data_IF_989146217452
#
_entry.id   IF_989146217452
#
_cell.length_a   1.000
_cell.length_b   1.000
_cell.length_c   1.000
_cell.angle_alpha   90.00
_cell.angle_beta   90.00
_cell.angle_gamma   90.00
#
_symmetry.space_group_name_H-M   'P 1'
#
loop_
_entity.id
_entity.type
_entity.pdbx_description
1 polymer ?
#
# COMPACT_ATOMS: atom_id res chain seq x y z
N UNK A 1 20.19 8.25 20.20
CA UNK A 1 19.30 8.93 19.36
C UNK A 1 19.66 8.59 18.18
N UNK A 2 18.64 7.88 17.52
CA UNK A 2 18.46 8.01 16.14
C UNK A 2 18.84 9.20 15.09
N UNK A 3 19.63 9.23 13.82
CA UNK A 3 19.68 10.49 13.30
C UNK A 3 18.38 10.61 12.26
N UNK A 4 17.99 12.15 12.16
CA UNK A 4 16.79 11.97 11.28
C UNK A 4 16.39 11.43 9.87
N UNK A 5 17.74 11.66 9.15
CA UNK A 5 18.19 10.80 8.01
C UNK A 5 17.42 9.38 7.81
N UNK A 6 18.06 9.08 9.13
CA UNK A 6 18.18 7.51 9.01
C UNK A 6 16.41 6.83 9.24
N UNK A 7 15.86 7.71 10.24
CA UNK A 7 14.34 7.43 10.20
C UNK A 7 13.88 7.69 9.06
N UNK A 8 14.00 8.77 8.25
CA UNK A 8 13.35 9.12 7.18
C UNK A 8 13.71 8.08 6.18
N UNK A 9 14.93 7.10 6.24
CA UNK A 9 14.85 6.19 5.02
C UNK A 9 14.34 4.66 5.61
N UNK A 10 14.43 4.69 7.00
CA UNK A 10 14.09 3.45 7.22
C UNK A 10 12.94 3.34 6.76
N UNK A 11 11.57 4.77 7.22
CA UNK A 11 10.19 4.76 6.80
C UNK A 11 9.95 5.04 5.37
N UNK A 12 11.15 5.35 4.37
CA UNK A 12 10.48 5.54 3.04
C UNK A 12 10.56 3.77 2.20
N UNK A 13 12.23 3.02 3.06
CA UNK A 13 12.42 2.06 2.38
C UNK A 13 10.86 0.63 2.58
N UNK A 14 10.60 1.22 3.88
CA UNK A 14 9.53 0.41 3.97
C UNK A 14 8.28 0.49 3.21
N UNK A 15 7.88 1.97 3.35
CA UNK A 15 6.56 2.12 2.19
C UNK A 15 6.94 1.96 0.63
N UNK A 16 8.30 1.78 0.10
CA UNK A 16 8.50 1.50 -1.17
C UNK A 16 8.25 0.07 -1.40
N UNK A 17 8.53 -0.68 -0.27
CA UNK A 17 8.68 -1.96 -0.55
C UNK A 17 7.59 -2.89 -0.57
N UNK A 18 6.50 -2.24 0.46
CA UNK A 18 4.96 -2.63 0.36
C UNK A 18 3.93 -2.46 -0.74
N UNK A 19 4.75 -0.98 -1.45
CA UNK A 19 4.11 -0.62 -2.71
C UNK A 19 4.38 -1.48 -3.70
N UNK A 20 5.33 -1.85 -3.58
CA UNK A 20 5.66 -2.50 -4.99
C UNK A 20 5.05 -4.52 -4.76
N UNK A 21 5.07 -4.62 -3.50
CA UNK A 21 4.17 -5.58 -3.36
C UNK A 21 3.09 -5.76 -3.71
N UNK A 22 2.49 -4.50 -3.03
CA UNK A 22 1.03 -4.73 -3.71
C UNK A 22 0.71 -4.20 -5.09
N UNK A 23 1.46 -3.33 -5.95
CA UNK A 23 1.18 -3.24 -6.85
C UNK A 23 1.37 -4.33 -7.85
N UNK A 24 2.73 -5.24 -7.60
CA UNK A 24 2.65 -6.74 -8.30
C UNK A 24 1.53 -7.60 -7.77
N UNK A 25 0.58 -7.46 -6.56
CA UNK A 25 -0.35 -8.27 -6.24
C UNK A 25 -1.31 -8.12 -7.16
N UNK A 26 -1.37 -6.23 -6.94
CA UNK A 26 -2.96 -6.08 -8.04
C UNK A 26 -2.78 -6.21 -9.30
N UNK A 27 -1.51 -6.62 -10.20
CA UNK A 27 -1.49 -6.47 -11.10
C UNK A 27 -1.78 -8.17 -11.76
N UNK A 28 -0.95 -9.03 -10.55
CA UNK A 28 -1.65 -10.29 -10.87
C UNK A 28 -2.83 -10.96 -10.46
N UNK A 29 -3.85 -10.17 -9.79
CA UNK A 29 -5.31 -10.84 -9.26
C UNK A 29 -6.00 -10.11 -10.68
N UNK A 30 -5.44 -8.18 -11.35
CA UNK A 30 -6.09 -8.24 -12.38
C UNK A 30 -5.88 -8.96 -13.70
N UNK A 31 -5.16 -9.34 -14.13
CA UNK A 31 -4.36 -10.37 -15.19
C UNK A 31 -4.94 -11.72 -15.02
N UNK A 32 -5.05 -12.21 -13.87
CA UNK A 32 -5.54 -13.67 -13.51
C UNK A 32 -7.69 -13.18 -14.16
N UNK A 33 -7.94 -12.22 -13.05
CA UNK A 33 -9.58 -12.08 -13.57
C UNK A 33 -9.76 -11.52 -15.05
N UNK A 34 -9.20 -11.18 -15.87
CA UNK A 34 -9.35 -11.03 -16.84
C UNK A 34 -8.77 -11.99 -18.35
N UNK A 35 -8.91 -13.47 -17.94
CA UNK A 35 -8.44 -14.27 -18.43
C UNK A 35 -9.67 -14.79 -19.63
N UNK A 36 -10.67 -14.91 -18.70
CA UNK A 36 -12.16 -15.08 -19.69
C UNK A 36 -12.92 -13.92 -19.56
N UNK A 37 -12.23 -12.35 -19.54
CA UNK A 37 -13.12 -11.29 -19.75
C UNK A 37 -13.55 -10.97 -20.99
N UNK A 38 -14.41 -10.23 -21.59
CA UNK A 38 -14.41 -9.51 -22.75
C UNK A 38 -14.15 -8.60 -23.11
N UNK A 39 -13.17 -7.78 -23.93
CA UNK A 39 -12.08 -6.71 -24.27
C UNK A 39 -12.83 -5.36 -23.14
N UNK A 40 -14.06 -5.28 -23.09
CA UNK A 40 -14.53 -4.14 -22.60
C UNK A 40 -14.33 -4.02 -20.89
N UNK A 41 -14.62 -5.50 -20.67
CA UNK A 41 -14.33 -5.77 -19.10
C UNK A 41 -12.72 -5.43 -18.80
N UNK A 42 -11.81 -5.78 -19.73
CA UNK A 42 -10.52 -5.74 -19.77
C UNK A 42 -10.39 -4.19 -19.32
N UNK A 43 -10.39 -3.39 -20.66
CA UNK A 43 -10.15 -2.13 -20.47
C UNK A 43 -10.68 -1.37 -18.89
N UNK A 44 -11.93 -1.04 -18.53
CA UNK A 44 -12.71 -1.22 -17.37
C UNK A 44 -11.23 -1.55 -16.22
N UNK A 45 -11.35 -2.80 -16.18
CA UNK A 45 -10.54 -3.52 -14.88
C UNK A 45 -8.84 -2.57 -14.80
N UNK A 46 -8.86 -2.64 -15.67
CA UNK A 46 -7.06 -2.06 -16.03
C UNK A 46 -7.07 -0.18 -15.69
N UNK A 47 -8.00 0.23 -16.20
CA UNK A 47 -8.22 1.73 -15.57
C UNK A 47 -8.77 1.63 -14.10
N UNK A 48 -9.67 1.11 -13.83
CA UNK A 48 -9.47 0.91 -12.13
C UNK A 48 -8.37 0.49 -11.23
N UNK A 49 -7.61 -0.63 -11.76
CA UNK A 49 -6.36 -0.73 -11.25
C UNK A 49 -5.41 0.41 -10.84
N UNK A 50 -5.29 1.66 -12.00
CA UNK A 50 -4.78 2.86 -12.00
C UNK A 50 -5.15 3.63 -11.14
N UNK A 51 -6.33 4.04 -10.96
CA UNK A 51 -7.15 4.59 -9.97
C UNK A 51 -6.96 4.21 -8.50
N UNK A 52 -6.49 2.73 -8.23
CA UNK A 52 -6.42 2.35 -6.99
C UNK A 52 -5.13 3.02 -6.80
N UNK A 53 -4.23 2.73 -7.52
CA UNK A 53 -3.07 3.00 -7.39
C UNK A 53 -2.48 4.76 -7.49
N UNK A 54 -3.83 5.29 -7.82
CA UNK A 54 -2.97 7.36 -8.04
C UNK A 54 -2.81 7.42 -9.51
N UNK A 55 -2.58 6.42 -10.37
CA UNK A 55 -1.85 6.62 -11.37
C UNK A 55 -2.61 6.79 -12.89
N UNK A 56 -3.92 7.17 -12.58
CA UNK A 56 -4.77 7.14 -13.68
C UNK A 56 -4.35 8.65 -14.71
N UNK A 57 -4.13 9.48 -13.86
CA UNK A 57 -4.03 10.81 -14.35
C UNK A 57 -2.36 10.57 -14.92
N UNK A 58 -1.12 10.37 -14.83
CA UNK A 58 -0.14 10.01 -14.66
C UNK A 58 -0.37 9.61 -16.35
N UNK A 59 -0.76 8.32 -16.19
CA UNK A 59 -1.35 7.34 -17.21
C UNK A 59 -1.90 7.61 -18.30
N UNK A 60 -3.03 8.55 -18.37
CA UNK A 60 -3.87 9.28 -19.60
C UNK A 60 -2.65 10.32 -19.92
N UNK A 61 -1.81 11.25 -19.47
CA UNK A 61 -1.05 12.19 -20.06
C UNK A 61 0.21 11.43 -20.79
N UNK A 62 0.31 9.92 -21.00
CA UNK A 62 1.05 9.34 -21.98
C UNK A 62 0.31 9.10 -23.45
N UNK A 63 -1.03 9.39 -23.71
CA UNK A 63 -1.78 9.29 -24.72
C UNK A 63 -2.11 7.95 -25.28
N UNK A 64 -1.28 7.16 -24.21
CA UNK A 64 -1.60 5.17 -24.57
C UNK A 64 -3.02 4.91 -24.61
N UNK A 65 -3.66 3.75 -25.26
CA UNK A 65 -4.38 2.56 -25.36
C UNK A 65 -4.51 2.53 -23.93
N UNK A 66 -5.47 2.01 -23.17
CA UNK A 66 -5.27 1.07 -21.77
C UNK A 66 -5.76 -0.43 -21.59
N UNK A 67 -4.43 -1.24 -22.18
CA UNK A 67 -4.58 -2.46 -22.31
C UNK A 67 -3.36 -2.93 -21.33
N UNK A 68 -2.89 -4.25 -21.20
CA UNK A 68 -2.85 -4.85 -20.50
C UNK A 68 -1.06 -4.70 -20.46
N UNK A 69 -0.68 -4.68 -21.92
CA UNK A 69 1.25 -4.45 -22.03
C UNK A 69 0.90 -3.42 -21.84
N UNK A 70 0.14 -2.06 -22.24
CA UNK A 70 0.16 -0.55 -21.60
C UNK A 70 1.02 -0.19 -20.36
N UNK A 71 -0.74 -0.72 -19.28
CA UNK A 71 -0.77 -1.05 -17.80
C UNK A 71 0.66 -1.68 -17.44
N UNK A 72 0.79 -2.68 -17.71
CA UNK A 72 2.05 -3.44 -17.02
C UNK A 72 3.21 -2.46 -17.67
N UNK A 73 4.03 -2.64 -18.55
CA UNK A 73 4.76 -1.59 -19.06
C UNK A 73 4.99 -0.30 -17.92
N UNK A 74 4.06 0.61 -18.32
CA UNK A 74 3.75 1.74 -16.92
C UNK A 74 3.97 1.25 -15.36
N UNK A 75 3.25 -0.04 -15.02
CA UNK A 75 3.37 -0.03 -13.48
C UNK A 75 5.01 -1.09 -13.17
N UNK A 76 5.42 -1.50 -14.03
CA UNK A 76 6.39 -2.33 -13.78
C UNK A 76 7.62 -1.76 -14.04
N UNK A 77 7.74 -0.98 -15.00
CA UNK A 77 9.33 -0.34 -15.56
C UNK A 77 9.32 1.02 -16.27
N UNK A 78 8.15 1.58 -16.37
CA UNK A 78 8.66 2.92 -16.71
C UNK A 78 9.43 3.45 -15.98
N UNK A 79 10.35 4.30 -16.45
CA UNK A 79 11.56 5.30 -15.93
C UNK A 79 10.80 6.58 -15.21
N UNK A 80 9.64 7.20 -15.97
CA UNK A 80 8.91 8.39 -15.68
C UNK A 80 7.78 8.12 -14.41
N UNK A 81 7.51 6.93 -14.33
CA UNK A 81 6.84 6.33 -13.37
C UNK A 81 7.42 5.93 -11.70
N UNK A 82 7.31 6.87 -10.82
CA UNK A 82 8.25 7.12 -9.84
C UNK A 82 7.26 5.85 -9.03
N UNK A 83 6.02 5.25 -9.21
CA UNK A 83 5.71 4.14 -8.38
C UNK A 83 5.64 2.73 -9.16
N UNK A 84 6.27 3.07 -10.58
CA UNK A 84 6.83 1.43 -10.94
C UNK A 84 7.46 0.38 -10.12
N UNK A 85 7.41 -0.82 -10.18
CA UNK A 85 7.61 -1.68 -9.30
C UNK A 85 9.42 -1.54 -9.54
N UNK A 86 9.89 -1.38 -10.72
CA UNK A 86 11.28 -1.14 -11.02
C UNK A 86 12.14 0.19 -9.95
N UNK A 87 10.98 1.35 -9.53
CA UNK A 87 11.42 2.68 -8.99
C UNK A 87 11.31 2.73 -7.35
N UNK A 88 10.28 1.64 -7.11
CA UNK A 88 10.30 1.50 -6.05
C UNK A 88 11.04 1.01 -5.16
N UNK A 89 11.39 -0.35 -5.89
CA UNK A 89 12.89 -0.90 -5.52
C UNK A 89 13.85 -0.11 -5.04
N UNK A 90 14.17 0.24 -6.70
CA UNK A 90 15.63 1.32 -6.15
C UNK A 90 15.63 1.94 -5.35
N UNK A 91 14.33 2.71 -5.30
CA UNK A 91 14.44 3.42 -4.24
C UNK A 91 14.55 2.93 -2.44
N UNK A 92 13.63 1.43 -2.41
CA UNK A 92 13.93 0.97 -1.56
C UNK A 92 15.58 0.48 -1.17
N UNK A 93 15.70 0.63 -1.80
CA UNK A 93 17.65 -0.18 -1.59
C UNK A 93 18.66 1.17 -1.84
N UNK A 94 18.03 2.64 -2.32
CA UNK A 94 19.11 3.48 -1.99
C UNK A 94 18.83 3.91 -0.35
N UNK A 95 17.22 4.25 -0.10
CA UNK A 95 17.13 4.22 1.05
C UNK A 95 17.44 2.99 2.84
N UNK A 96 17.86 1.71 2.22
CA UNK A 96 18.21 0.83 3.20
C UNK A 96 19.70 1.00 2.62
N UNK A 97 20.54 1.20 1.79
CA UNK A 97 21.73 1.94 1.72
C UNK A 97 22.72 2.88 2.45
N UNK A 98 21.39 3.80 2.52
CA UNK A 98 21.32 5.36 3.31
C UNK A 98 21.44 4.74 5.35
N UNK A 99 20.28 3.99 5.47
CA UNK A 99 20.29 3.24 6.45
C UNK A 99 21.18 1.92 7.18
N UNK A 100 22.36 1.66 6.42
CA UNK A 100 23.29 0.00 6.01
C UNK A 100 23.43 -0.06 7.29
N UNK A 101 23.70 0.85 8.55
CA UNK A 101 24.55 0.51 9.86
C UNK A 101 23.61 0.07 10.84
N UNK A 102 22.02 0.56 10.50
CA UNK A 102 20.97 -0.51 11.37
C UNK A 102 20.16 -1.38 10.95
N UNK A 103 20.38 -1.78 10.01
CA UNK A 103 19.84 -3.22 8.97
C UNK A 103 20.71 -4.37 9.37
N UNK A 104 20.28 -5.52 9.33
CA UNK A 104 21.20 -6.50 9.36
C UNK A 104 21.37 -6.85 7.96
N UNK A 105 22.57 -7.30 7.86
CA UNK A 105 23.39 -7.44 6.80
C UNK A 105 22.47 -8.87 5.65
N UNK A 106 21.86 -9.89 6.26
CA UNK A 106 20.88 -10.05 5.77
C UNK A 106 19.58 -10.01 5.13
N UNK A 107 19.38 -8.36 5.70
CA UNK A 107 18.14 -7.87 5.55
C UNK A 107 18.89 -6.60 3.73
N UNK A 108 19.91 -6.07 4.23
CA UNK A 108 20.15 -5.57 3.04
C UNK A 108 21.04 -6.72 1.99
N UNK A 109 21.29 -7.41 2.28
CA UNK A 109 21.56 -8.68 0.71
C UNK A 109 20.22 -9.11 0.52
N UNK A 110 18.78 -9.27 1.35
CA UNK A 110 17.86 -9.36 0.47
C UNK A 110 17.30 -8.28 -0.37
N UNK A 111 16.98 -6.92 -0.01
CA UNK A 111 16.86 -5.78 -0.77
C UNK A 111 17.58 -5.69 -1.59
N UNK A 112 19.19 -5.87 -1.82
CA UNK A 112 20.13 -5.65 -2.73
C UNK A 112 20.17 -6.45 -3.87
N UNK A 113 19.68 -7.95 -3.33
CA UNK A 113 20.09 -9.25 -4.06
C UNK A 113 18.53 -9.03 -5.44
N UNK A 114 17.33 -8.38 -4.86
CA UNK A 114 15.94 -8.35 -5.54
C UNK A 114 16.53 -7.50 -6.57
N UNK A 115 16.63 -6.17 -5.95
CA UNK A 115 16.87 -4.91 -6.55
C UNK A 115 18.18 -5.32 -8.28
N UNK A 116 18.90 -6.14 -7.78
CA UNK A 116 20.13 -6.59 -9.11
C UNK A 116 19.39 -7.90 -10.04
N UNK A 117 18.77 -8.82 -9.44
CA UNK A 117 17.75 -9.38 -9.70
C UNK A 117 17.26 -9.11 -10.96
N UNK A 118 16.14 -7.98 -10.67
CA UNK A 118 14.66 -7.43 -11.39
C UNK A 118 15.98 -6.66 -12.26
N UNK A 119 16.53 -5.68 -12.18
CA UNK A 119 17.16 -5.26 -12.82
C UNK A 119 18.43 -6.05 -14.23
N UNK A 120 18.60 -7.42 -13.88
CA UNK A 120 18.75 -8.14 -14.57
C UNK A 120 18.38 -8.72 -16.00
N UNK A 121 16.71 -8.65 -15.56
CA UNK A 121 15.54 -9.92 -16.02
C UNK A 121 15.42 -8.52 -17.70
N UNK A 122 14.77 -9.01 -18.80
CA UNK A 122 14.16 -8.24 -19.60
C UNK A 122 12.79 -8.57 -19.35
N UNK A 123 12.79 -7.37 -18.94
CA UNK A 123 11.22 -7.04 -17.70
C UNK A 123 10.07 -7.20 -19.24
N UNK A 124 10.59 -6.28 -20.35
CA UNK A 124 9.19 -6.22 -21.58
C UNK A 124 9.00 -7.41 -21.92
N UNK A 125 10.29 -8.52 -22.07
CA UNK A 125 9.24 -10.00 -22.47
C UNK A 125 8.67 -10.39 -21.52
N UNK A 126 9.69 -10.60 -20.52
CA UNK A 126 8.52 -11.05 -18.78
C UNK A 126 7.33 -10.38 -18.88
N UNK A 127 6.91 -9.22 -19.19
CA UNK A 127 5.71 -8.94 -19.04
C UNK A 127 4.51 -8.96 -19.85
N UNK A 128 5.23 -9.26 -21.43
CA UNK A 128 4.51 -10.00 -22.73
C UNK A 128 4.26 -11.57 -22.78
N UNK A 129 5.04 -12.38 -22.23
CA UNK A 129 5.26 -13.49 -22.32
C UNK A 129 4.72 -14.11 -20.89
N UNK A 130 5.19 -13.74 -19.65
CA UNK A 130 5.17 -14.89 -18.54
C UNK A 130 4.63 -13.63 -17.46
N UNK A 131 3.87 -12.59 -17.52
CA UNK A 131 3.35 -11.61 -16.77
C UNK A 131 3.28 -12.30 -15.12
N UNK A 132 2.29 -13.11 -15.26
CA UNK A 132 2.38 -14.34 -14.11
C UNK A 132 3.46 -14.33 -12.78
N UNK A 133 4.82 -15.05 -13.50
CA UNK A 133 5.44 -15.40 -13.50
C UNK A 133 6.81 -14.14 -12.23
N UNK A 134 6.50 -13.16 -13.47
CA UNK A 134 7.16 -12.05 -12.94
C UNK A 134 6.85 -11.07 -11.58
N UNK A 135 5.12 -11.37 -11.36
CA UNK A 135 4.61 -10.65 -10.46
C UNK A 135 5.03 -11.53 -9.29
N UNK A 136 4.60 -12.90 -9.49
CA UNK A 136 4.81 -13.68 -8.01
C UNK A 136 6.64 -13.31 -7.80
N UNK A 137 7.30 -13.37 -8.45
CA UNK A 137 8.62 -13.39 -7.98
C UNK A 137 8.80 -12.27 -7.42
N UNK A 138 8.45 -10.90 -7.88
CA UNK A 138 8.27 -9.79 -7.21
C UNK A 138 7.45 -9.83 -6.11
N UNK A 139 6.26 -10.20 -5.50
CA UNK A 139 5.74 -10.62 -4.33
C UNK A 139 6.59 -11.54 -3.32
N UNK A 140 7.34 -12.41 -3.98
CA UNK A 140 8.05 -13.45 -3.12
C UNK A 140 9.31 -12.62 -2.30
N UNK A 141 9.95 -12.05 -3.23
CA UNK A 141 10.91 -10.91 -2.91
C UNK A 141 10.59 -10.05 -1.73
N UNK A 142 9.75 -9.50 -1.85
CA UNK A 142 8.79 -8.39 -1.14
C UNK A 142 8.75 -8.88 0.63
N UNK A 143 8.10 -10.25 0.01
CA UNK A 143 7.78 -11.17 1.45
C UNK A 143 8.72 -11.68 1.94
N UNK A 144 10.16 -11.74 1.29
CA UNK A 144 11.24 -13.01 2.07
C UNK A 144 12.04 -11.47 2.43
N UNK A 145 11.59 -10.26 2.20
CA UNK A 145 12.51 -8.80 2.84
C UNK A 145 12.08 -8.83 3.94
N UNK A 146 10.25 -8.93 3.80
CA UNK A 146 9.83 -8.75 5.16
C UNK A 146 9.91 -9.81 6.30
N UNK A 147 10.25 -10.94 5.99
CA UNK A 147 10.84 -12.24 6.53
C UNK A 147 11.71 -11.75 7.63
N UNK A 148 12.58 -11.42 6.27
CA UNK A 148 14.36 -11.59 6.55
C UNK A 148 14.26 -10.20 7.94
N UNK A 149 13.70 -9.16 8.15
CA UNK A 149 13.39 -8.17 8.70
C UNK A 149 12.90 -8.51 9.98
N UNK A 150 12.00 -9.08 10.13
CA UNK A 150 10.87 -9.86 11.11
C UNK A 150 11.81 -10.55 12.19
N UNK A 151 13.13 -11.51 11.62
CA UNK A 151 13.88 -12.60 12.36
C UNK A 151 15.21 -11.94 12.90
N UNK A 152 15.87 -10.81 12.05
CA UNK A 152 16.92 -10.03 12.25
C UNK A 152 16.79 -8.86 12.66
N UNK A 153 16.29 -8.38 12.68
CA UNK A 153 16.27 -6.50 13.09
C UNK A 153 15.75 -6.78 14.36
N UNK A 154 16.49 -6.13 15.42
CA UNK A 154 16.11 -5.44 16.98
C UNK A 154 15.06 -4.80 17.03
N UNK A 155 14.25 -4.80 17.97
CA UNK A 155 12.43 -3.90 18.15
C UNK A 155 13.34 -2.74 18.51
N UNK A 156 14.31 -2.21 18.26
CA UNK A 156 14.33 -0.52 18.31
C UNK A 156 13.93 0.52 17.71
N UNK A 157 14.14 1.60 17.43
CA UNK A 157 13.75 2.68 16.88
C UNK A 157 13.59 2.49 15.38
N UNK A 158 15.11 2.02 15.02
CA UNK A 158 15.08 1.18 13.58
C UNK A 158 14.23 0.49 12.91
N UNK A 159 13.52 -0.75 13.59
CA UNK A 159 12.90 -1.18 13.33
C UNK A 159 11.07 -0.81 13.13
N UNK A 160 11.27 0.27 13.92
CA UNK A 160 9.85 0.96 14.27
C UNK A 160 9.51 2.11 13.14
N UNK A 161 10.34 2.58 12.98
CA UNK A 161 10.43 3.13 11.28
C UNK A 161 10.13 2.61 10.31
N UNK A 162 10.68 1.87 9.86
CA UNK A 162 10.72 0.64 8.95
C UNK A 162 9.14 0.20 8.69
N UNK A 163 8.82 -0.48 10.05
CA UNK A 163 7.11 -0.91 10.34
C UNK A 163 6.39 -0.09 10.33
N UNK A 164 6.51 1.00 10.85
CA UNK A 164 5.63 2.36 10.04
C UNK A 164 4.85 2.73 8.67
N UNK A 165 6.27 2.77 8.10
CA UNK A 165 6.81 2.70 6.46
C UNK A 165 4.90 2.11 6.00
N UNK A 166 5.41 0.28 6.45
CA UNK A 166 4.83 -0.38 5.54
C UNK A 166 3.55 -0.32 6.15
N UNK A 167 3.37 -0.34 7.18
CA UNK A 167 1.93 0.01 7.84
C UNK A 167 1.12 0.99 7.67
N UNK A 168 1.35 1.88 7.51
CA UNK A 168 0.97 3.37 6.69
C UNK A 168 0.23 2.83 5.28
N UNK A 169 1.50 2.66 4.68
CA UNK A 169 1.32 1.87 3.20
C UNK A 169 0.29 1.00 2.60
N UNK A 170 0.11 0.09 3.99
CA UNK A 170 -0.80 -1.09 3.47
C UNK A 170 -2.25 -0.46 4.34
N UNK A 171 -2.08 0.68 5.19
CA UNK A 171 -3.49 1.05 5.29
C UNK A 171 -4.22 1.88 4.59
N UNK A 172 -3.41 2.76 3.70
CA UNK A 172 -3.50 3.62 2.57
C UNK A 172 -4.84 2.62 1.16
N UNK A 173 -3.43 1.68 0.87
CA UNK A 173 -3.49 1.06 -0.02
C UNK A 173 -4.80 -0.25 0.22
N UNK A 174 -5.43 -0.72 1.09
CA UNK A 174 -6.78 -1.23 1.80
C UNK A 174 -7.75 0.13 1.50
N UNK A 175 -7.89 1.31 2.14
CA UNK A 175 -9.05 2.11 1.64
C UNK A 175 -8.94 2.52 0.29
N UNK A 176 -8.43 2.63 -1.01
CA UNK A 176 -8.39 2.80 -1.90
C UNK A 176 -8.48 1.67 -2.53
N UNK A 177 -8.37 0.54 -2.26
CA UNK A 177 -8.93 -0.71 -2.96
C UNK A 177 -10.42 -0.58 -2.49
N UNK A 178 -10.75 -0.35 -1.19
CA UNK A 178 -12.27 -0.54 -1.31
C UNK A 178 -13.32 0.66 -1.73
N UNK A 179 -12.34 1.84 -1.73
CA UNK A 179 -12.91 3.04 -2.20
C UNK A 179 -13.54 2.48 -3.80
N UNK A 180 -12.15 2.45 -4.41
CA UNK A 180 -12.64 2.47 -6.32
C UNK A 180 -12.88 0.78 -6.48
N UNK A 181 -13.40 0.04 -5.49
CA UNK A 181 -14.05 -1.13 -5.76
C UNK A 181 -16.29 -1.11 -5.20
N UNK A 182 -16.02 -0.39 -4.03
CA UNK A 182 -17.35 0.27 -3.88
C UNK A 182 -17.90 1.13 -4.87
N UNK A 183 -16.92 2.40 -5.41
CA UNK A 183 -17.80 2.69 -5.94
C UNK A 183 -18.38 2.61 -7.87
N UNK A 184 -17.75 1.61 -8.11
CA UNK A 184 -17.84 0.64 -8.92
C UNK A 184 -19.16 -0.13 -8.65
N UNK A 185 -19.43 -0.90 -8.27
CA UNK A 185 -20.58 -1.68 -7.76
C UNK A 185 -21.78 -0.38 -7.70
N UNK A 186 -21.93 0.68 -6.79
CA UNK A 186 -22.52 1.88 -7.20
C UNK A 186 -23.44 1.96 -8.58
N UNK A 187 -21.88 2.42 -9.55
CA UNK A 187 -22.31 3.03 -11.01
C UNK A 187 -22.97 1.95 -11.08
N UNK A 188 -22.66 0.62 -11.15
CA UNK A 188 -22.84 -0.29 -11.98
C UNK A 188 -24.51 -0.88 -11.66
N UNK A 189 -25.49 -0.52 -10.47
CA UNK A 189 -26.06 -0.87 -10.12
C UNK A 189 -26.28 -2.34 -9.78
N UNK A 190 -25.32 -2.80 -9.19
CA UNK A 190 -25.04 -4.19 -8.73
C UNK A 190 -24.41 -4.19 -7.48
N UNK A 191 -25.63 -4.72 -6.03
CA UNK A 191 -25.60 -4.88 -5.02
C UNK A 191 -24.42 -6.16 -4.89
N UNK A 192 -24.14 -6.83 -5.73
CA UNK A 192 -24.09 -8.33 -5.18
C UNK A 192 -22.84 -9.18 -6.27
N UNK A 193 -21.87 -8.32 -6.88
CA UNK A 193 -20.79 -9.09 -7.42
C UNK A 193 -19.77 -9.74 -6.62
N UNK A 194 -19.99 -10.75 -6.68
CA UNK A 194 -19.36 -12.45 -5.87
C UNK A 194 -17.77 -12.34 -6.36
N UNK A 195 -17.95 -12.18 -7.70
CA UNK A 195 -16.52 -12.03 -8.31
C UNK A 195 -15.64 -11.16 -8.02
N UNK A 196 -16.82 -9.53 -7.96
CA UNK A 196 -15.51 -8.15 -7.64
C UNK A 196 -15.39 -8.48 -6.30
N UNK A 197 -16.23 -8.95 -5.13
CA UNK A 197 -15.24 -8.69 -3.66
C UNK A 197 -14.52 -9.79 -3.59
N UNK A 198 -14.70 -11.45 -4.24
CA UNK A 198 -13.51 -12.14 -4.40
C UNK A 198 -12.19 -11.79 -4.94
N UNK A 199 -12.20 -10.74 -5.88
CA UNK A 199 -11.31 -10.30 -6.47
C UNK A 199 -10.19 -8.97 -5.25
N UNK A 200 -11.45 -7.99 -4.48
CA UNK A 200 -11.06 -7.32 -3.81
C UNK A 200 -10.26 -8.24 -2.53
N UNK A 201 -10.98 -8.89 -2.42
CA UNK A 201 -10.11 -9.69 -1.54
C UNK A 201 -8.80 -10.67 -1.57
N UNK A 202 -8.88 -10.72 -2.49
CA UNK A 202 -7.34 -11.42 -3.19
C UNK A 202 -6.45 -10.19 -3.88
N UNK A 203 -6.97 -9.24 -3.88
CA UNK A 203 -5.93 -7.99 -3.99
C UNK A 203 -4.98 -8.00 -2.58
N UNK A 204 -6.13 -8.00 -1.67
CA UNK A 204 -6.00 -7.84 0.25
C UNK A 204 -5.36 -9.28 0.31
N UNK A 205 -5.11 -10.07 -0.29
CA UNK A 205 -4.14 -11.25 0.00
C UNK A 205 -5.46 -12.23 0.95
N UNK A 206 -6.22 -11.53 1.13
CA UNK A 206 -7.31 -11.79 2.49
C UNK A 206 -8.39 -12.87 2.10
N UNK A 207 -8.33 -13.58 1.17
CA UNK A 207 -9.32 -14.51 0.67
C UNK A 207 -9.80 -16.20 1.87
N UNK A 208 -8.76 -16.03 1.76
CA UNK A 208 -8.37 -17.50 3.02
C UNK A 208 -8.71 -17.02 4.14
N UNK A 209 -8.21 -15.97 4.82
CA UNK A 209 -8.53 -15.87 5.88
C UNK A 209 -10.45 -15.00 6.43
N UNK A 210 -10.78 -14.71 5.31
CA UNK A 210 -12.11 -13.96 4.81
C UNK A 210 -12.74 -15.36 5.36
N UNK A 211 -12.82 -16.31 4.71
CA UNK A 211 -13.28 -17.66 3.98
C UNK A 211 -13.48 -18.39 5.40
N UNK A 212 -12.43 -18.40 5.95
CA UNK A 212 -12.72 -19.38 7.46
C UNK A 212 -13.53 -18.11 8.48
N UNK A 213 -13.57 -17.00 8.69
CA UNK A 213 -14.25 -15.97 9.55
C UNK A 213 -15.76 -16.41 9.06
N UNK A 214 -15.94 -15.68 8.30
CA UNK A 214 -17.29 -16.01 7.43
C UNK A 214 -18.00 -16.97 6.38
N UNK A 215 -17.49 -17.63 6.55
CA UNK A 215 -17.97 -19.40 5.80
C UNK A 215 -18.14 -18.90 4.17
N UNK A 216 -19.28 -19.46 3.59
CA UNK A 216 -19.47 -19.21 2.31
C UNK A 216 -20.53 -17.76 1.83
N UNK A 217 -20.48 -16.73 3.05
CA UNK A 217 -20.67 -15.68 2.79
C UNK A 217 -19.95 -14.54 1.93
N UNK A 218 -20.38 -13.98 1.10
CA UNK A 218 -19.83 -13.06 0.61
C UNK A 218 -20.68 -11.80 0.35
N UNK A 219 -21.13 -11.48 1.66
CA UNK A 219 -21.89 -10.49 1.42
C UNK A 219 -20.56 -8.91 1.64
N UNK A 220 -21.23 -7.91 1.15
CA UNK A 220 -20.14 -6.93 0.90
C UNK A 220 -19.76 -6.09 2.35
N UNK A 221 -20.99 -6.69 3.23
CA UNK A 221 -20.63 -5.64 4.50
C UNK A 221 -19.83 -6.95 5.00
N UNK A 222 -19.73 -7.68 4.96
CA UNK A 222 -19.21 -8.67 6.04
C UNK A 222 -17.28 -8.51 5.00
N UNK A 223 -17.57 -8.15 4.07
CA UNK A 223 -15.97 -7.58 3.25
C UNK A 223 -15.13 -6.39 4.12
N UNK A 224 -16.10 -5.70 3.52
CA UNK A 224 -15.96 -4.08 4.29
C UNK A 224 -15.57 -3.86 5.60
N UNK A 225 -16.14 -4.61 6.52
CA UNK A 225 -15.95 -5.42 8.26
C UNK A 225 -14.80 -5.88 8.35
N UNK A 226 -14.17 -7.13 7.30
CA UNK A 226 -13.12 -7.93 7.40
C UNK A 226 -11.97 -6.45 7.44
N UNK A 227 -12.25 -5.74 5.90
CA UNK A 227 -11.15 -5.27 5.62
C UNK A 227 -10.75 -4.14 6.38
N UNK A 228 -12.11 -3.25 7.26
CA UNK A 228 -11.28 -2.56 7.96
C UNK A 228 -11.42 -2.43 9.24
N UNK A 229 -11.86 -3.59 10.26
CA UNK A 229 -12.15 -3.92 11.26
C UNK A 229 -11.52 -4.90 11.62
N UNK A 230 -11.11 -5.42 11.32
CA UNK A 230 -10.35 -7.36 11.42
C UNK A 230 -9.22 -6.63 12.48
N UNK A 231 -9.16 -7.03 13.61
CA UNK A 231 -7.73 -6.73 14.88
C UNK A 231 -6.98 -7.75 14.75
N UNK A 232 -7.07 -9.04 13.68
CA UNK A 232 -6.53 -9.89 13.04
C UNK A 232 -5.61 -9.93 11.80
N UNK A 233 -6.32 -9.50 10.94
CA UNK A 233 -5.94 -9.55 9.83
C UNK A 233 -4.69 -8.45 9.08
N UNK A 234 -3.86 -9.04 8.45
CA UNK A 234 -2.00 -7.77 8.86
C UNK A 234 -2.91 -6.96 7.67
N UNK A 235 -3.71 -6.85 6.68
CA UNK A 235 -4.33 -6.19 6.06
C UNK A 235 -5.38 -5.17 5.90
N UNK A 236 -6.36 -5.46 7.10
CA UNK A 236 -6.95 -4.84 7.41
C UNK A 236 -6.46 -3.16 7.93
N UNK A 237 -7.41 -2.11 7.90
CA UNK A 237 -6.74 -0.76 8.27
C UNK A 237 -6.98 -0.59 9.84
N UNK A 238 -7.62 -0.88 10.12
CA UNK A 238 -7.69 -1.18 12.25
C UNK A 238 -6.18 -1.80 12.44
N UNK A 239 -5.85 -3.32 12.28
CA UNK A 239 -4.34 -3.77 12.40
C UNK A 239 -3.23 -2.89 12.21
N UNK A 240 -3.47 -2.51 10.95
CA UNK A 240 -2.16 -0.96 10.56
C UNK A 240 -2.39 -0.30 11.81
N UNK A 241 -3.10 1.12 11.73
CA UNK A 241 -3.22 1.79 12.87
C UNK A 241 -3.02 1.53 14.37
N UNK A 242 -3.27 0.10 14.79
CA UNK A 242 -2.79 -0.26 15.83
C UNK A 242 -1.07 -0.66 15.94
N UNK A 243 -0.88 -0.98 14.77
CA UNK A 243 1.03 -1.49 14.83
C UNK A 243 1.13 0.07 15.10
N UNK A 244 1.24 0.52 14.23
CA UNK A 244 1.35 2.32 14.05
C UNK A 244 1.06 2.61 15.27
N UNK A 245 -0.15 2.78 16.33
CA UNK A 245 0.35 3.30 17.29
C UNK A 245 0.93 2.89 18.21
N UNK A 246 1.30 1.67 18.31
CA UNK A 246 2.14 1.00 19.15
C UNK A 246 3.60 1.23 18.96
N UNK A 247 4.13 1.04 17.22
CA UNK A 247 5.34 2.12 17.73
C UNK A 247 5.82 3.37 17.51
N UNK A 248 4.52 4.22 17.92
CA UNK A 248 4.50 5.57 18.05
C UNK A 248 4.79 5.30 19.71
N UNK A 249 3.95 5.01 20.00
CA UNK A 249 4.20 4.95 21.55
C UNK A 249 5.31 4.11 22.14
N UNK A 250 6.22 3.39 21.54
CA UNK A 250 7.29 3.05 21.99
C UNK A 250 8.59 3.80 21.42
N UNK A 251 8.24 4.89 20.31
CA UNK A 251 9.07 6.19 20.04
C UNK A 251 9.13 7.35 20.96
N UNK A 252 7.82 7.84 21.60
CA UNK A 252 7.93 8.11 22.63
C UNK A 252 7.51 8.00 23.97
N UNK A 253 8.47 6.52 24.18
CA UNK A 253 8.30 6.33 26.02
C UNK A 253 9.10 7.21 26.55
N UNK A 254 8.28 7.53 27.52
CA UNK A 254 9.25 8.80 28.55
C UNK A 254 8.43 10.22 27.96
N UNK A 255 7.64 10.50 27.34
CA UNK A 255 7.33 11.86 26.90
C UNK A 255 5.69 12.00 28.19
N UNK A 256 5.70 13.32 28.78
CA UNK A 256 4.67 13.40 29.39
C UNK A 256 3.11 13.85 28.71
N UNK A 257 3.59 14.00 27.45
CA UNK A 257 2.30 14.49 26.59
C UNK A 257 2.26 13.75 25.20
N UNK A 258 0.82 13.36 24.61
CA UNK A 258 1.10 12.85 23.68
C UNK A 258 1.79 13.69 22.22
N UNK A 259 2.13 13.27 21.51
CA UNK A 259 3.11 13.91 20.32
C UNK A 259 1.49 14.12 19.31
N UNK A 260 2.39 14.72 18.38
CA UNK A 260 1.18 15.37 17.20
C UNK A 260 0.26 14.44 16.62
N UNK A 261 1.57 12.94 15.67
CA UNK A 261 1.18 11.89 15.02
C UNK A 261 0.43 10.84 16.08
N UNK A 262 0.47 10.74 17.65
CA UNK A 262 -0.43 9.71 18.07
C UNK A 262 -1.89 10.72 18.54
N UNK A 263 -1.67 12.00 18.44
CA UNK A 263 -3.43 12.67 18.86
C UNK A 263 -3.90 12.42 17.34
N UNK A 264 -3.21 12.83 16.38
CA UNK A 264 -3.90 12.52 15.08
C UNK A 264 -4.78 11.25 14.76
N UNK A 265 -3.32 9.90 15.02
CA UNK A 265 -3.85 8.70 14.91
C UNK A 265 -5.28 7.97 16.21
N UNK A 266 -4.79 8.63 16.94
CA UNK A 266 -6.04 8.06 18.05
C UNK A 266 -7.19 8.61 17.56
N UNK A 267 -7.42 9.76 16.93
CA UNK A 267 -8.85 10.33 16.30
C UNK A 267 -9.06 9.48 15.06
N UNK A 268 -8.41 9.02 14.33
CA UNK A 268 -8.37 8.46 13.09
C UNK A 268 -9.09 6.75 13.46
N UNK A 269 -8.09 6.72 14.38
CA UNK A 269 -8.28 5.16 14.68
C UNK A 269 -9.53 5.01 15.51
N UNK A 270 -9.92 6.32 16.24
CA UNK A 270 -11.09 5.85 16.91
C UNK A 270 -12.54 6.02 15.89
N UNK A 271 -12.47 6.82 15.02
CA UNK A 271 -13.75 7.05 14.11
C UNK A 271 -13.98 5.62 13.58
N UNK A 272 -13.02 4.70 13.31
CA UNK A 272 -12.68 3.19 12.86
C UNK A 272 -13.38 2.29 13.79
N UNK A 273 -12.91 2.19 15.13
CA UNK A 273 -13.23 1.45 15.96
C UNK A 273 -15.05 1.39 16.61
N UNK A 274 -15.39 2.57 16.18
CA UNK A 274 -16.85 3.08 16.85
C UNK A 274 -17.73 2.89 15.18
N UNK A 275 -17.41 2.45 14.13
CA UNK A 275 -17.68 1.97 12.81
C UNK A 275 -19.34 1.17 12.89
N UNK A 276 -20.19 1.25 12.63
CA UNK A 276 -21.08 0.17 12.46
C UNK A 276 -21.19 0.12 10.59
N UNK A 277 -20.94 -1.04 10.26
CA UNK A 277 -20.61 -1.06 8.58
C UNK A 277 -21.77 -1.50 7.87
N UNK A 278 -22.99 -1.80 8.48
CA UNK A 278 -23.97 -1.43 8.17
C UNK A 278 -24.96 -0.19 7.85
N UNK A 279 -24.81 0.67 8.68
CA UNK A 279 -25.28 2.01 8.40
C UNK A 279 -24.27 2.79 7.50
N UNK A 280 -22.68 2.50 7.23
CA UNK A 280 -22.07 3.06 6.45
C UNK A 280 -22.26 2.39 5.05
N UNK A 281 -22.93 1.36 4.84
CA UNK A 281 -23.32 0.58 3.43
C UNK A 281 -24.28 1.42 3.07
N UNK A 282 -25.05 2.13 3.73
CA UNK A 282 -26.67 2.53 3.72
C UNK A 282 -26.29 4.08 3.54
N UNK A 283 -25.10 4.87 3.63
CA UNK A 283 -24.64 6.22 3.76
C UNK A 283 -23.80 6.40 2.98
N UNK A 284 -22.91 6.63 2.88
CA UNK A 284 -21.65 7.06 1.95
C UNK A 284 -20.72 6.91 2.32
N UNK A 285 -20.23 5.52 1.88
CA UNK A 285 -18.48 4.66 2.13
C UNK A 285 -17.42 5.22 1.10
N UNK A 286 -17.18 5.83 0.71
CA UNK A 286 -16.34 6.60 -0.27
C UNK A 286 -16.19 8.28 0.75
N UNK A 287 -17.21 9.17 0.60
CA UNK A 287 -16.49 10.15 2.36
C UNK A 287 -15.97 9.42 3.43
N UNK A 288 -16.67 8.30 3.52
CA UNK A 288 -15.41 7.37 5.05
C UNK A 288 -14.13 7.43 4.50
N UNK A 289 -14.27 6.47 3.63
CA UNK A 289 -12.81 6.36 3.21
C UNK A 289 -12.12 7.21 2.49
N UNK A 290 -12.27 8.27 2.13
CA UNK A 290 -11.67 9.62 1.81
C UNK A 290 -10.49 10.14 3.09
N UNK A 291 -12.00 10.56 4.43
CA UNK A 291 -11.54 10.69 5.68
C UNK A 291 -10.69 10.07 6.33
N UNK A 292 -10.48 8.43 6.14
CA UNK A 292 -9.68 7.89 6.62
C UNK A 292 -8.29 7.52 5.84
N UNK A 293 -8.21 7.99 4.79
CA UNK A 293 -7.30 8.03 4.11
C UNK A 293 -6.76 9.51 4.16
N UNK A 294 -7.31 10.60 4.70
CA UNK A 294 -6.74 11.58 5.14
C UNK A 294 -5.97 11.72 6.38
N UNK A 295 -6.76 10.70 7.15
CA UNK A 295 -6.13 10.41 8.58
C UNK A 295 -5.05 9.83 8.18
N UNK A 296 -5.13 8.77 7.59
CA UNK A 296 -3.90 8.05 7.42
C UNK A 296 -2.42 9.16 6.95
N UNK A 297 -2.48 10.16 5.72
CA UNK A 297 -1.43 11.12 5.43
C UNK A 297 -1.32 12.00 6.47
N UNK A 298 -2.48 12.08 7.20
CA UNK A 298 -1.72 13.19 8.20
C UNK A 298 -1.29 12.83 9.39
N UNK A 299 -0.88 11.58 9.61
CA UNK A 299 -0.46 10.66 10.70
C UNK A 299 1.27 10.91 9.57
N UNK A 300 1.20 10.02 8.42
CA UNK A 300 2.77 10.40 7.83
C UNK A 300 3.01 11.17 7.99
N UNK A 301 2.51 12.19 7.73
CA UNK A 301 3.04 13.97 7.78
C UNK A 301 3.58 14.47 8.83
N UNK A 302 2.97 14.03 10.18
CA UNK A 302 3.28 14.54 11.27
C UNK A 302 3.89 13.75 11.84
N UNK A 303 4.60 12.55 11.30
CA UNK A 303 5.72 11.59 11.93
C UNK A 303 6.79 12.24 10.90
N UNK A 304 6.65 12.61 9.64
CA UNK A 304 7.96 13.43 9.36
C UNK A 304 8.45 14.77 9.40
N UNK A 305 6.96 15.60 9.88
CA UNK A 305 7.64 17.12 10.74
C UNK A 305 8.43 16.67 11.80
N UNK A 306 8.24 15.30 12.54
CA UNK A 306 8.06 15.02 14.10
C UNK A 306 9.81 14.23 13.69
N UNK A 307 10.22 13.89 12.99
CA UNK A 307 11.33 13.13 13.08
C UNK A 307 12.17 12.74 11.88
N UNK A 308 11.79 13.69 10.51
CA UNK A 308 12.32 13.75 9.12
C UNK A 308 13.38 14.59 9.07
N UNK A 309 14.52 14.84 8.13
CA UNK A 309 14.93 16.25 8.27
C UNK A 309 14.57 17.08 6.90
N UNK A 310 14.07 16.31 5.92
CA UNK A 310 14.03 16.64 4.73
C UNK A 310 12.37 17.65 4.78
N UNK A 311 11.48 17.06 5.99
CA UNK A 311 10.17 17.81 6.13
C UNK A 311 10.51 18.82 6.96
N UNK A 312 11.73 19.28 7.66
CA UNK A 312 12.32 20.45 8.75
C UNK A 312 12.14 21.50 6.78
N UNK A 313 12.82 21.16 5.96
CA UNK A 313 13.49 21.92 4.88
C UNK A 313 13.01 22.02 3.39
N UNK A 314 11.76 21.28 3.27
CA UNK A 314 11.10 20.89 2.05
C UNK A 314 9.45 20.84 2.71
N UNK A 315 8.49 20.74 1.24
CA UNK A 315 7.53 20.54 1.90
C UNK A 315 7.09 18.87 1.47
N UNK A 316 6.40 18.44 2.34
CA UNK A 316 6.53 16.50 2.96
C UNK A 316 6.12 16.31 1.40
N UNK A 317 4.68 16.90 0.94
CA UNK A 317 4.16 16.83 -0.48
C UNK A 317 4.85 16.31 -2.01
N UNK A 318 5.97 17.13 -1.74
CA UNK A 318 7.02 16.82 -2.72
C UNK A 318 7.85 15.63 -2.68
N UNK A 319 7.44 15.09 -1.93
CA UNK A 319 8.17 13.51 -1.40
C UNK A 319 7.47 12.07 -1.50
N UNK A 320 6.14 12.00 -1.51
CA UNK A 320 5.20 11.78 -1.51
C UNK A 320 4.63 12.20 -3.35
N UNK A 321 5.23 11.31 -4.31
CA UNK A 321 4.73 11.37 -5.61
C UNK A 321 3.18 11.01 -6.14
N UNK A 322 2.83 10.56 -5.06
CA UNK A 322 1.26 9.83 -5.01
C UNK A 322 0.06 10.83 -4.08
N UNK A 323 0.84 11.51 -3.61
CA UNK A 323 -0.29 12.39 -2.87
C UNK A 323 -1.30 13.37 -3.59
N UNK A 324 -2.04 13.83 -3.31
CA UNK A 324 -3.18 15.01 -4.17
C UNK A 324 -1.96 15.59 -4.55
N UNK A 325 -2.40 16.12 -6.01
CA UNK A 325 -1.69 17.35 -6.08
C UNK A 325 -2.77 18.69 -5.52
N UNK A 326 -2.16 19.26 -4.41
CA UNK A 326 -2.74 20.56 -4.01
C UNK A 326 -3.30 21.00 -4.93
N UNK A 327 -4.57 21.12 -5.47
CA UNK A 327 -5.17 21.85 -5.85
C UNK A 327 -5.12 23.32 -5.28
N UNK A 328 -3.93 23.83 -6.26
CA UNK A 328 -4.03 25.77 -5.76
C UNK A 328 -4.89 26.11 -6.47
N UNK A 329 -6.34 26.49 -6.05
CA UNK A 329 -6.95 27.28 -5.64
C UNK A 329 -6.88 28.88 -5.79
#
# INVERSE_FOLDING_TARGET
MMLARHAESLFWAGRQIERAEDTARMLDVTYHGLLEAMPWEAERSWKDLLKVLWLDRPFAELEQGVRAATVSEFLVFDPDNPGAIVSAVSSARENARAARELISSELWEAINSFHLELRSRNLRADVEARPHELYDFVKRSCQTISGVAVETMPRDDGWRFLQLGWMLERAEMTCRLLDVRYSQLVSAGVTGGFHHWLQTLKSASGSEAFRRRYRASMDPADVVEFLLLSRTFPRSVLFCLRSVENDLARLEAGSPTLARPQRILGRTRSDLEFLDTHELLQGDLHVFLDMMLNGVRQVAEAVALQYFRSAQEHDFHSLDPYGPSAEVG
#
